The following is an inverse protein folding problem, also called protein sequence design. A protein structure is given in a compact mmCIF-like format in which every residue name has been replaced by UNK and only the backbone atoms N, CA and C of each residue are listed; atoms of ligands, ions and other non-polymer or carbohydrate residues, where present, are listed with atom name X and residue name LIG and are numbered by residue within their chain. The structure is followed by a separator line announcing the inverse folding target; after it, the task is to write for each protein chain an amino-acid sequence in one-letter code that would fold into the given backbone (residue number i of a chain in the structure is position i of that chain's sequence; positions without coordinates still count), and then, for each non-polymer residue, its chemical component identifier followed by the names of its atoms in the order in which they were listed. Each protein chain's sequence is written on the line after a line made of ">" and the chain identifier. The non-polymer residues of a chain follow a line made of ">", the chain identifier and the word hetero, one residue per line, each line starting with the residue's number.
data_IF_258273910725
#
_entry.id   IF_258273910725
#
_cell.length_a   1.000
_cell.length_b   1.000
_cell.length_c   1.000
_cell.angle_alpha   90.00
_cell.angle_beta   90.00
_cell.angle_gamma   90.00
#
_symmetry.space_group_name_H-M   'P 1'
#
loop_
_entity.id
_entity.type
_entity.pdbx_description
1 polymer ?
#
# COMPACT_ATOMS: atom_id res chain seq x y z
N UNK A 1 10.09 14.01 6.69
CA UNK A 1 8.85 13.18 6.84
C UNK A 1 9.23 11.45 6.21
N UNK A 2 9.49 10.82 7.60
CA UNK A 2 9.80 9.60 7.04
C UNK A 2 8.47 8.91 6.39
N UNK A 3 8.60 7.52 5.89
CA UNK A 3 7.34 6.69 5.71
C UNK A 3 6.83 6.23 6.96
N UNK A 4 8.12 6.08 7.83
CA UNK A 4 7.64 5.40 9.07
C UNK A 4 5.94 6.44 9.88
N UNK A 5 6.75 7.55 9.92
CA UNK A 5 5.34 8.86 10.19
C UNK A 5 4.40 9.00 9.40
N UNK A 6 4.44 8.69 8.19
CA UNK A 6 3.09 8.86 7.35
C UNK A 6 2.57 7.66 7.30
N UNK A 7 2.86 6.40 7.74
CA UNK A 7 2.04 5.56 8.10
C UNK A 7 2.07 5.20 9.18
N UNK A 8 1.86 6.13 10.26
CA UNK A 8 1.38 6.16 11.67
C UNK A 8 0.45 7.24 11.44
N UNK A 9 0.40 8.19 10.75
CA UNK A 9 -0.37 9.29 10.42
C UNK A 9 -1.63 8.70 9.83
N UNK A 10 -1.37 8.07 8.73
CA UNK A 10 -2.42 6.68 8.13
C UNK A 10 -3.09 6.31 8.99
N UNK A 11 -2.87 5.53 9.96
CA UNK A 11 -3.67 4.36 11.26
C UNK A 11 -4.44 5.20 11.82
N UNK A 12 -3.83 6.58 12.30
CA UNK A 12 -4.70 7.51 13.09
C UNK A 12 -6.14 8.00 12.32
N UNK A 13 -5.49 8.41 10.90
CA UNK A 13 -6.77 8.64 10.39
C UNK A 13 -7.92 7.92 9.52
N UNK A 14 -7.37 6.25 10.09
CA UNK A 14 -8.45 5.55 9.49
C UNK A 14 -9.00 5.00 10.66
N UNK A 15 -8.88 5.35 11.96
CA UNK A 15 -9.10 5.33 13.24
C UNK A 15 -10.92 6.09 13.33
N UNK A 16 -10.02 7.61 13.11
CA UNK A 16 -11.04 8.68 13.43
C UNK A 16 -12.29 8.52 11.68
N UNK A 17 -12.22 8.06 10.92
CA UNK A 17 -12.68 8.21 9.17
C UNK A 17 -13.56 6.85 9.85
N UNK A 18 -13.27 5.55 10.29
CA UNK A 18 -13.82 4.30 10.56
C UNK A 18 -15.50 4.71 10.25
N UNK A 19 -16.46 3.92 9.84
CA UNK A 19 -17.74 3.75 10.54
C UNK A 19 -18.20 2.43 9.90
N UNK A 20 -19.38 1.55 10.55
CA UNK A 20 -19.82 0.45 10.12
C UNK A 20 -20.72 0.48 8.76
N UNK A 21 -20.79 1.38 7.83
CA UNK A 21 -21.49 1.44 6.97
C UNK A 21 -20.66 2.37 6.10
N UNK A 22 -19.05 2.24 6.43
CA UNK A 22 -18.22 2.68 5.24
C UNK A 22 -18.07 2.53 3.64
N UNK A 23 -18.76 0.83 4.02
CA UNK A 23 -18.49 0.69 2.57
C UNK A 23 -19.48 1.15 1.50
N UNK A 24 -20.43 2.03 1.31
CA UNK A 24 -21.22 3.12 1.07
C UNK A 24 -20.63 4.72 1.15
N UNK A 25 -19.77 4.61 1.43
CA UNK A 25 -19.03 6.17 1.92
C UNK A 25 -17.74 6.28 1.19
N UNK A 26 -17.22 5.37 0.21
CA UNK A 26 -15.79 4.88 -0.09
C UNK A 26 -15.34 6.55 -0.78
N UNK A 27 -16.27 7.33 -1.37
CA UNK A 27 -16.21 8.57 -1.34
C UNK A 27 -15.52 9.69 -0.89
N UNK A 28 -15.53 9.66 0.63
CA UNK A 28 -14.81 9.52 1.50
C UNK A 28 -13.25 9.80 1.64
N UNK A 29 -12.99 8.40 1.07
CA UNK A 29 -11.56 8.23 1.20
C UNK A 29 -10.54 8.91 0.02
N UNK A 30 -10.91 9.71 -0.85
CA UNK A 30 -10.37 10.13 -1.68
C UNK A 30 -9.60 11.32 -1.40
N UNK A 31 -8.38 11.48 -1.24
CA UNK A 31 -8.03 12.96 -0.58
C UNK A 31 -6.56 13.52 -2.09
N UNK A 32 -6.88 14.75 -2.17
CA UNK A 32 -6.33 15.40 -3.26
C UNK A 32 -5.26 16.39 -2.07
N UNK A 33 -4.09 16.02 -2.72
CA UNK A 33 -2.96 16.86 -2.34
C UNK A 33 -2.87 18.45 -2.43
N UNK A 34 -2.35 18.67 -1.35
CA UNK A 34 -2.12 20.39 -1.32
C UNK A 34 -1.00 20.87 -2.05
N UNK A 35 -0.43 19.84 -2.98
CA UNK A 35 0.25 20.45 -3.91
C UNK A 35 0.78 19.35 -4.85
N UNK A 36 0.82 20.20 -6.26
CA UNK A 36 0.79 18.99 -7.64
C UNK A 36 2.28 19.03 -7.82
N UNK A 37 2.21 18.30 -8.87
CA UNK A 37 3.76 18.03 -9.35
C UNK A 37 3.40 18.74 -10.91
N UNK A 38 5.00 19.13 -11.01
CA UNK A 38 5.02 20.42 -12.07
C UNK A 38 5.05 19.63 -13.29
N UNK A 39 4.09 19.90 -14.08
CA UNK A 39 4.28 19.37 -15.27
C UNK A 39 4.45 20.13 -16.62
N UNK A 40 4.20 19.97 -17.74
CA UNK A 40 4.79 20.99 -19.00
C UNK A 40 3.76 22.18 -18.99
N UNK A 41 2.10 21.76 -18.64
CA UNK A 41 1.29 23.05 -18.81
C UNK A 41 0.76 22.60 -17.16
N UNK A 42 -0.18 24.08 -16.83
CA UNK A 42 -1.42 23.49 -16.08
C UNK A 42 -2.68 23.90 -16.49
N UNK A 43 -3.32 22.75 -15.82
CA UNK A 43 -5.20 22.75 -16.59
C UNK A 43 -5.63 24.40 -16.38
N UNK A 44 -6.57 25.08 -17.32
CA UNK A 44 -7.11 26.24 -16.57
C UNK A 44 -8.29 25.94 -15.93
N UNK A 45 -8.56 27.35 -15.12
CA UNK A 45 -9.88 26.87 -14.53
C UNK A 45 -11.30 26.75 -15.59
N UNK A 46 -11.18 26.72 -16.58
CA UNK A 46 -12.46 26.70 -17.22
C UNK A 46 -12.51 25.14 -17.57
N UNK A 47 -11.89 24.32 -17.33
CA UNK A 47 -11.69 22.65 -18.26
C UNK A 47 -13.29 22.29 -16.94
N UNK A 48 -13.90 21.29 -17.80
CA UNK A 48 -14.52 21.09 -16.86
C UNK A 48 -15.11 19.37 -16.60
N UNK A 49 -14.41 19.04 -17.41
CA UNK A 49 -14.36 17.28 -18.16
C UNK A 49 -13.09 17.03 -18.28
N UNK A 50 -12.98 15.37 -17.98
CA UNK A 50 -11.70 14.98 -18.46
C UNK A 50 -10.89 15.12 -20.12
N UNK A 51 -12.04 15.22 -20.50
CA UNK A 51 -11.94 15.44 -22.67
C UNK A 51 -11.31 16.35 -22.54
N UNK A 52 -11.46 18.10 -21.94
CA UNK A 52 -11.33 19.03 -22.04
C UNK A 52 -10.03 19.16 -21.38
N UNK A 53 -9.55 18.31 -20.40
CA UNK A 53 -7.90 18.13 -20.07
C UNK A 53 -6.54 18.56 -21.29
N UNK A 54 -5.95 19.12 -21.26
CA UNK A 54 -4.51 19.27 -21.71
C UNK A 54 -4.04 18.38 -21.34
N UNK A 55 -3.48 17.53 -22.11
CA UNK A 55 -2.60 16.40 -21.75
C UNK A 55 -0.82 16.68 -21.57
N UNK A 56 -0.94 18.18 -21.61
CA UNK A 56 0.36 18.52 -20.95
C UNK A 56 0.20 18.97 -19.56
N UNK A 57 -0.66 18.59 -19.28
CA UNK A 57 -1.03 18.95 -17.54
C UNK A 57 -0.86 17.81 -16.96
N UNK A 58 -0.70 16.50 -17.61
CA UNK A 58 -0.21 15.30 -16.87
C UNK A 58 1.04 14.71 -17.09
N UNK A 59 1.37 15.39 -17.82
CA UNK A 59 3.14 15.10 -18.08
C UNK A 59 4.03 15.93 -17.20
N UNK A 60 4.97 15.43 -17.22
CA UNK A 60 5.96 15.82 -15.67
C UNK A 60 6.92 16.43 -16.47
N UNK A 61 7.44 17.70 -16.19
CA UNK A 61 8.31 18.72 -17.08
C UNK A 61 9.58 18.14 -16.63
N UNK A 62 10.09 17.51 -16.09
CA UNK A 62 11.58 16.85 -15.78
C UNK A 62 11.59 15.42 -16.58
N UNK A 63 10.27 15.09 -16.71
CA UNK A 63 10.03 13.33 -17.11
C UNK A 63 9.06 13.08 -18.22
N UNK A 64 9.54 13.87 -19.76
CA UNK A 64 8.43 14.13 -20.64
C UNK A 64 7.84 12.29 -20.76
N UNK A 65 7.83 11.33 -20.67
CA UNK A 65 7.70 10.13 -20.32
C UNK A 65 6.54 9.86 -19.51
N UNK A 66 6.67 10.25 -18.42
CA UNK A 66 6.26 10.34 -16.95
C UNK A 66 4.83 10.88 -17.37
N UNK A 67 3.46 10.34 -17.15
CA UNK A 67 2.40 10.77 -17.03
C UNK A 67 1.99 10.62 -15.24
N UNK A 68 1.26 11.38 -15.17
CA UNK A 68 0.44 11.61 -13.66
C UNK A 68 -1.02 11.63 -14.18
N UNK A 69 -1.86 10.30 -13.89
CA UNK A 69 -3.43 9.96 -13.83
C UNK A 69 -3.71 10.56 -12.14
N UNK A 70 -4.16 11.47 -11.47
CA UNK A 70 -4.79 11.40 -10.38
C UNK A 70 -4.19 13.21 -10.25
N UNK A 71 -4.73 13.42 -8.62
CA UNK A 71 -5.02 14.27 -8.18
C UNK A 71 -3.49 15.30 -7.68
N UNK A 72 -2.59 14.50 -8.06
CA UNK A 72 -1.56 15.09 -8.35
C UNK A 72 -1.19 15.50 -9.47
N UNK A 73 -1.64 15.84 -10.65
CA UNK A 73 -1.65 16.41 -11.86
C UNK A 73 -1.69 17.87 -11.65
N UNK A 74 -0.79 18.94 -12.54
CA UNK A 74 -1.10 20.10 -12.77
C UNK A 74 -2.37 21.14 -13.16
N UNK A 75 -3.64 20.80 -12.28
CA UNK A 75 -4.95 21.19 -12.46
C UNK A 75 -5.38 21.60 -10.83
N UNK A 76 -6.22 22.92 -10.78
CA UNK A 76 -6.75 23.26 -9.75
C UNK A 76 -7.46 22.01 -9.08
N UNK A 77 -7.39 22.91 -7.76
CA UNK A 77 -8.07 21.81 -6.60
C UNK A 77 -9.01 21.02 -6.73
N UNK A 78 -10.23 22.26 -7.21
CA UNK A 78 -11.66 21.95 -7.55
C UNK A 78 -11.88 21.03 -8.72
N UNK A 79 -10.76 21.24 -9.97
CA UNK A 79 -11.42 20.22 -11.10
C UNK A 79 -10.83 18.86 -10.49
N UNK A 80 -9.43 18.78 -9.83
CA UNK A 80 -8.81 17.60 -8.85
C UNK A 80 -10.24 16.76 -8.51
N UNK A 81 -10.69 17.52 -7.30
CA UNK A 81 -12.01 16.85 -6.93
C UNK A 81 -12.71 16.00 -7.62
N UNK A 82 -13.16 17.10 -8.69
CA UNK A 82 -14.16 16.63 -9.60
C UNK A 82 -13.76 15.22 -10.16
N UNK A 83 -12.54 15.25 -11.10
CA UNK A 83 -12.24 14.21 -11.95
C UNK A 83 -11.54 12.98 -11.26
N UNK A 84 -11.81 12.92 -10.31
CA UNK A 84 -11.34 11.71 -8.97
C UNK A 84 -12.46 11.28 -8.71
N UNK A 85 -13.42 11.61 -8.90
CA UNK A 85 -15.08 10.58 -8.78
C UNK A 85 -14.94 9.26 -9.57
N UNK A 86 -14.89 8.42 -9.27
CA UNK A 86 -14.96 7.27 -9.84
C UNK A 86 -15.27 6.88 -11.65
N UNK A 87 -16.14 7.80 -11.73
CA UNK A 87 -16.80 7.13 -13.17
C UNK A 87 -15.70 8.81 -14.06
N UNK A 88 -15.69 9.35 -13.34
CA UNK A 88 -15.01 11.15 -14.47
C UNK A 88 -13.14 10.40 -14.10
N UNK A 89 -12.47 9.64 -13.16
CA UNK A 89 -11.58 9.09 -13.16
C UNK A 89 -11.26 7.53 -14.25
N UNK A 90 -12.19 7.07 -14.28
CA UNK A 90 -11.76 6.01 -15.46
C UNK A 90 -12.13 6.72 -16.82
N UNK A 91 -13.27 7.69 -16.95
CA UNK A 91 -13.03 8.39 -18.11
C UNK A 91 -11.65 9.10 -18.60
N UNK A 92 -11.06 9.58 -17.11
CA UNK A 92 -10.06 10.29 -17.70
C UNK A 92 -8.50 9.23 -18.19
N UNK A 93 -8.66 7.83 -17.30
CA UNK A 93 -7.67 6.95 -17.87
C UNK A 93 -8.11 6.85 -19.35
N UNK A 94 -9.19 6.29 -19.62
CA UNK A 94 -9.29 6.34 -21.07
C UNK A 94 -8.64 7.17 -22.19
N UNK A 95 -9.73 8.61 -21.79
CA UNK A 95 -8.86 9.84 -22.88
C UNK A 95 -7.27 9.91 -23.05
N UNK A 96 -6.40 10.14 -21.85
CA UNK A 96 -5.26 9.79 -21.54
C UNK A 96 -4.89 8.90 -21.90
N UNK A 97 -4.67 7.56 -21.83
CA UNK A 97 -4.69 6.22 -22.63
C UNK A 97 -4.47 6.49 -24.41
N UNK A 98 -5.40 6.92 -25.01
CA UNK A 98 -5.42 6.98 -26.12
C UNK A 98 -4.46 7.76 -26.59
N UNK A 99 -4.35 9.49 -25.90
CA UNK A 99 -3.29 10.28 -25.88
C UNK A 99 -1.90 9.70 -25.99
N UNK A 100 -2.05 8.95 -25.01
CA UNK A 100 -0.30 8.45 -24.95
C UNK A 100 0.02 7.57 -25.76
N UNK A 101 -1.24 6.78 -26.20
CA UNK A 101 -0.72 5.42 -27.14
C UNK A 101 -0.32 6.49 -28.66
N UNK A 102 -0.86 7.59 -28.75
CA UNK A 102 -1.05 8.49 -29.91
C UNK A 102 0.51 9.40 -30.14
N UNK A 103 0.90 9.37 -28.58
CA UNK A 103 2.45 10.08 -28.64
C UNK A 103 3.31 8.86 -28.85
N UNK A 104 3.09 7.71 -28.44
CA UNK A 104 4.00 6.98 -28.22
C UNK A 104 4.54 6.24 -29.93
N UNK A 105 3.84 6.92 -30.86
CA UNK A 105 4.02 6.15 -31.83
C UNK A 105 5.61 6.80 -32.53
N UNK A 106 5.31 8.57 -32.04
CA UNK A 106 6.44 8.88 -32.44
C UNK A 106 7.74 8.78 -31.41
N UNK A 107 7.82 8.30 -30.51
CA UNK A 107 8.80 7.81 -29.66
C UNK A 107 9.89 7.13 -29.81
N UNK A 108 11.07 7.51 -29.86
CA UNK A 108 12.27 6.44 -29.46
C UNK A 108 12.79 6.14 -28.36
N UNK A 109 12.78 4.58 -28.51
CA UNK A 109 13.08 3.71 -27.11
C UNK A 109 14.80 4.24 -27.48
N UNK A 110 14.65 5.30 -25.96
CA UNK A 110 16.56 5.43 -25.65
C UNK A 110 17.22 3.91 -24.54
N UNK A 111 17.96 3.05 -25.54
CA UNK A 111 18.48 2.21 -25.31
C UNK A 111 19.70 3.06 -24.30
N UNK A 112 20.02 2.58 -23.51
CA UNK A 112 21.46 2.42 -22.10
C UNK A 112 20.53 3.54 -21.18
N UNK A 113 19.93 3.20 -20.93
CA UNK A 113 19.27 4.09 -19.37
C UNK A 113 20.38 3.40 -18.13
N UNK A 114 20.98 4.19 -17.71
CA UNK A 114 21.34 3.73 -16.33
C UNK A 114 20.64 4.56 -15.02
N UNK A 115 20.44 3.80 -13.65
CA UNK A 115 20.38 4.51 -12.46
C UNK A 115 21.30 4.87 -11.83
N UNK A 116 20.91 5.96 -10.89
CA UNK A 116 22.00 6.62 -10.46
C UNK A 116 22.00 6.02 -8.97
N UNK A 117 23.29 5.84 -8.31
CA UNK A 117 23.35 5.44 -6.95
C UNK A 117 23.01 5.85 -6.17
N UNK A 118 22.20 5.73 -4.87
CA UNK A 118 21.73 6.49 -3.83
C UNK A 118 22.91 6.75 -2.90
N UNK A 119 24.23 6.16 -2.89
CA UNK A 119 24.94 6.84 -2.26
C UNK A 119 25.78 5.30 -1.53
N UNK A 120 27.11 5.09 -1.73
CA UNK A 120 28.16 3.49 -0.92
C UNK A 120 28.55 3.48 0.73
N UNK A 121 27.98 4.27 1.37
CA UNK A 121 28.27 4.50 3.01
C UNK A 121 27.10 4.01 3.64
N UNK A 122 26.95 2.20 3.97
CA UNK A 122 26.15 1.49 4.80
C UNK A 122 27.49 1.43 5.74
N UNK A 123 26.10 1.13 7.56
CA UNK A 123 26.53 0.36 8.27
C UNK A 123 26.73 -0.74 7.82
N UNK A 124 27.85 -1.98 8.62
CA UNK A 124 27.77 -3.15 8.77
C UNK A 124 26.74 -4.12 9.19
N UNK A 125 25.69 -3.86 8.82
CA UNK A 125 24.08 -4.99 9.20
C UNK A 125 24.36 -6.34 8.83
N UNK A 126 25.66 -6.63 7.46
CA UNK A 126 25.12 -7.99 6.65
C UNK A 126 24.64 -7.49 5.14
N UNK A 127 24.35 -8.92 4.66
CA UNK A 127 24.32 -8.52 2.93
C UNK A 127 23.00 -8.43 2.99
N UNK A 128 22.69 -7.81 1.53
CA UNK A 128 21.37 -8.05 1.03
C UNK A 128 21.13 -9.38 0.32
N UNK A 129 19.86 -9.80 0.02
CA UNK A 129 20.04 -11.01 -0.70
C UNK A 129 18.65 -10.73 -1.08
N UNK A 130 18.26 -10.41 -2.43
CA UNK A 130 16.51 -10.14 -3.15
C UNK A 130 17.01 -11.25 -3.97
N UNK A 131 15.69 -11.56 -4.13
CA UNK A 131 14.62 -12.47 -5.23
C UNK A 131 15.35 -12.05 -6.88
N UNK A 132 16.68 -12.41 -7.03
CA UNK A 132 16.91 -12.47 -8.39
C UNK A 132 16.76 -13.13 -9.46
N UNK A 133 16.26 -14.23 -9.03
CA UNK A 133 15.95 -15.24 -9.85
C UNK A 133 14.33 -15.60 -9.48
N UNK A 134 13.13 -15.86 -10.00
CA UNK A 134 12.09 -16.00 -9.63
C UNK A 134 11.83 -17.60 -9.61
N UNK A 135 11.08 -17.77 -8.52
CA UNK A 135 10.67 -19.19 -8.37
C UNK A 135 9.72 -20.09 -9.68
N UNK A 136 9.68 -19.54 -10.64
CA UNK A 136 9.14 -19.58 -12.21
C UNK A 136 10.55 -19.21 -12.85
N UNK A 137 11.79 -20.17 -13.21
CA UNK A 137 12.78 -19.47 -13.60
C UNK A 137 12.45 -18.89 -14.86
N UNK A 138 12.20 -17.71 -15.39
CA UNK A 138 12.02 -17.17 -16.98
C UNK A 138 13.66 -16.96 -17.18
N UNK A 139 14.20 -17.72 -18.22
CA UNK A 139 14.93 -17.85 -18.93
C UNK A 139 15.46 -16.56 -19.95
N UNK A 140 16.71 -15.81 -19.78
CA UNK A 140 16.41 -15.25 -21.36
C UNK A 140 15.78 -13.74 -20.95
N UNK A 141 15.37 -13.02 -20.00
CA UNK A 141 14.88 -11.68 -19.55
C UNK A 141 15.83 -10.70 -20.08
N UNK A 142 16.02 -9.99 -20.31
CA UNK A 142 16.49 -8.53 -20.66
C UNK A 142 16.82 -7.77 -19.66
N UNK A 143 17.44 -7.22 -18.76
CA UNK A 143 18.07 -6.84 -17.77
C UNK A 143 18.84 -5.87 -17.67
N UNK A 144 18.54 -4.25 -16.74
CA UNK A 144 18.68 -3.18 -16.41
C UNK A 144 19.53 -3.27 -15.16
N UNK A 145 20.73 -2.91 -15.75
CA UNK A 145 21.68 -2.49 -14.40
C UNK A 145 21.46 -1.95 -13.75
N UNK A 146 21.41 -2.22 -12.22
CA UNK A 146 21.53 -1.86 -10.79
C UNK A 146 22.78 -1.85 -10.41
N UNK A 147 23.40 -0.17 -10.13
CA UNK A 147 24.35 0.26 -9.31
C UNK A 147 24.29 -0.61 -7.97
N UNK A 148 25.83 -0.64 -7.52
CA UNK A 148 26.05 -1.19 -5.86
C UNK A 148 25.56 -0.09 -5.07
N UNK A 149 25.37 -0.33 -3.63
CA UNK A 149 24.98 1.08 -2.90
C UNK A 149 24.74 0.27 -1.38
N UNK A 150 24.39 1.41 -0.66
CA UNK A 150 23.32 1.22 0.47
C UNK A 150 21.95 1.70 0.27
N UNK A 151 21.32 0.73 0.95
CA UNK A 151 19.76 1.05 1.06
C UNK A 151 19.74 1.71 2.66
N UNK A 152 18.79 2.67 2.96
CA UNK A 152 18.53 3.25 4.31
C UNK A 152 17.92 2.31 4.99
N UNK A 153 18.01 2.27 6.21
CA UNK A 153 17.22 1.14 7.89
C UNK A 153 16.52 2.17 7.71
N UNK A 154 14.81 1.34 7.73
CA UNK A 154 13.55 2.09 8.13
C UNK A 154 13.10 2.24 9.48
N UNK A 155 13.86 1.16 10.01
CA UNK A 155 13.30 0.82 11.49
C UNK A 155 13.83 -0.29 11.75
N UNK A 156 13.86 -0.79 13.17
CA UNK A 156 14.06 -1.92 14.13
C UNK A 156 13.27 -2.21 14.99
N UNK A 157 13.15 -3.89 14.96
CA UNK A 157 11.52 -4.54 15.56
C UNK A 157 12.24 -6.25 15.85
N UNK A 158 11.48 -6.06 17.47
CA UNK A 158 11.96 -7.88 17.52
C UNK A 158 10.98 -8.79 16.72
N UNK A 159 10.21 -7.90 16.45
CA UNK A 159 9.30 -9.44 15.23
C UNK A 159 8.66 -8.52 14.08
N UNK A 160 9.08 -8.92 13.01
CA UNK A 160 8.62 -8.68 11.50
C UNK A 160 7.93 -9.31 11.25
N UNK A 161 6.67 -9.06 10.66
CA UNK A 161 5.60 -9.72 9.89
C UNK A 161 5.45 -9.45 8.42
N UNK A 162 5.63 -10.46 7.68
CA UNK A 162 5.37 -9.74 6.08
C UNK A 162 4.76 -10.37 5.58
N UNK A 163 2.89 -9.35 5.20
CA UNK A 163 2.13 -9.94 4.94
C UNK A 163 1.08 -10.61 5.78
N UNK A 164 0.10 -9.35 6.35
CA UNK A 164 -1.03 -9.54 7.10
C UNK A 164 -2.11 -9.95 7.03
N UNK A 165 -1.89 -11.15 5.99
CA UNK A 165 -3.05 -11.87 5.97
C UNK A 165 -3.95 -12.78 7.29
N UNK A 166 -4.41 -13.50 6.73
CA UNK A 166 -5.30 -14.82 8.02
C UNK A 166 -4.13 -14.77 9.06
N UNK A 167 -3.06 -15.53 8.67
CA UNK A 167 -2.16 -16.06 9.62
C UNK A 167 -1.16 -15.03 10.19
N UNK A 168 -0.61 -13.85 9.14
CA UNK A 168 0.07 -12.91 9.08
C UNK A 168 -0.56 -12.06 10.76
N UNK A 169 -1.67 -11.18 10.10
CA UNK A 169 -2.29 -10.85 10.97
C UNK A 169 -2.45 -11.58 12.49
N UNK A 170 -2.81 -12.33 13.02
CA UNK A 170 -2.90 -13.21 13.99
C UNK A 170 -1.72 -13.29 14.90
N UNK A 171 -0.68 -13.46 14.10
CA UNK A 171 0.92 -13.22 14.29
C UNK A 171 1.03 -12.25 14.98
N UNK A 172 1.35 -11.46 14.23
CA UNK A 172 1.23 -9.88 14.80
C UNK A 172 0.72 -9.39 15.83
N UNK A 173 -0.55 -10.21 16.01
CA UNK A 173 -1.40 -9.44 17.17
C UNK A 173 -0.97 -10.50 18.84
N UNK A 174 -0.63 -11.43 18.12
CA UNK A 174 -0.14 -12.40 19.25
C UNK A 174 1.31 -11.79 19.67
N UNK A 175 2.07 -11.38 18.76
CA UNK A 175 3.60 -11.32 19.21
C UNK A 175 3.71 -9.42 20.03
N UNK A 176 2.42 -8.66 19.50
CA UNK A 176 2.57 -7.72 20.29
C UNK A 176 1.99 -7.70 21.68
N UNK A 177 1.01 -8.25 21.84
CA UNK A 177 0.21 -8.96 22.99
C UNK A 177 1.50 -9.38 24.10
N UNK A 178 2.34 -10.37 23.59
CA UNK A 178 3.02 -10.73 24.41
C UNK A 178 4.48 -9.64 24.52
N UNK A 179 4.67 -8.25 24.50
CA UNK A 179 5.64 -7.70 24.67
C UNK A 179 6.59 -7.04 23.95
N UNK A 180 6.60 -7.73 22.44
CA UNK A 180 7.44 -7.98 21.57
C UNK A 180 6.96 -6.63 20.70
N UNK A 181 8.46 -5.64 20.24
CA UNK A 181 8.11 -4.15 19.54
C UNK A 181 8.27 -5.21 17.84
N UNK A 182 6.76 -4.73 17.84
CA UNK A 182 6.11 -5.87 16.34
C UNK A 182 5.41 -4.76 15.54
N UNK A 183 6.38 -4.81 14.14
CA UNK A 183 6.06 -4.32 12.77
C UNK A 183 5.18 -5.53 12.39
N UNK A 184 3.97 -5.28 11.57
CA UNK A 184 3.08 -6.08 10.23
C UNK A 184 3.32 -4.74 9.21
N UNK A 185 3.22 -6.07 8.36
CA UNK A 185 3.44 -5.24 6.80
C UNK A 185 2.63 -5.81 5.89
N UNK A 186 2.22 -5.14 5.15
CA UNK A 186 1.61 -5.72 3.87
C UNK A 186 1.41 -4.60 2.14
N UNK A 187 1.27 -5.69 1.46
CA UNK A 187 1.13 -4.80 0.10
C UNK A 187 0.21 -4.50 -0.34
N UNK A 188 -0.70 -4.96 0.86
CA UNK A 188 -2.64 -4.50 0.53
C UNK A 188 -2.86 -3.95 1.90
N UNK A 189 -3.88 -2.91 1.57
CA UNK A 189 -4.40 -1.77 2.67
C UNK A 189 -5.64 -2.23 3.58
N UNK A 190 -5.03 -3.33 4.17
CA UNK A 190 -6.27 -4.36 4.99
C UNK A 190 -5.67 -5.56 5.86
N UNK A 191 -5.74 -5.83 7.21
CA UNK A 191 -5.33 -6.55 7.32
C UNK A 191 -6.41 -8.05 7.49
N UNK A 192 -5.85 -9.39 7.38
CA UNK A 192 -6.98 -10.59 7.48
C UNK A 192 -7.08 -11.28 6.06
N UNK A 193 -6.40 -10.52 5.20
CA UNK A 193 -6.10 -11.48 3.87
C UNK A 193 -7.55 -12.07 3.06
N UNK A 194 -7.77 -13.18 2.84
CA UNK A 194 -8.84 -13.66 2.03
C UNK A 194 -10.38 -13.83 2.63
N UNK A 195 -10.06 -13.64 4.04
CA UNK A 195 -11.66 -13.28 4.81
C UNK A 195 -11.52 -12.04 5.21
N UNK A 196 -11.18 -11.06 4.18
CA UNK A 196 -11.15 -9.91 4.47
C UNK A 196 -11.24 -8.92 3.02
N UNK A 197 -10.13 -8.60 2.94
CA UNK A 197 -10.04 -7.96 1.22
C UNK A 197 -9.83 -8.78 0.15
N UNK A 198 -10.33 -10.21 0.17
CA UNK A 198 -10.63 -11.78 -0.63
C UNK A 198 -12.38 -11.61 -0.13
N UNK A 199 -12.90 -11.20 0.55
CA UNK A 199 -14.53 -11.20 0.90
C UNK A 199 -14.80 -12.54 1.15
N UNK A 200 -14.58 -13.41 1.73
CA UNK A 200 -14.92 -14.17 1.95
C UNK A 200 -15.13 -14.23 3.72
N UNK A 201 -16.80 -13.79 3.56
CA UNK A 201 -17.27 -13.49 4.86
C UNK A 201 -17.83 -14.42 5.94
N UNK A 202 -16.89 -15.87 5.66
CA UNK A 202 -17.15 -17.35 6.33
C UNK A 202 -16.23 -17.77 6.73
N UNK A 203 -16.75 -18.72 7.70
CA UNK A 203 -15.38 -20.04 8.15
C UNK A 203 -15.85 -21.04 7.49
N UNK A 204 -15.26 -21.74 6.30
CA UNK A 204 -16.18 -22.88 6.20
C UNK A 204 -15.86 -24.46 7.29
N UNK A 205 -14.89 -24.07 7.58
CA UNK A 205 -14.22 -25.41 8.44
C UNK A 205 -13.44 -24.68 10.02
N UNK A 206 -13.27 -25.59 10.85
CA UNK A 206 -12.67 -25.08 11.81
C UNK A 206 -13.51 -24.99 13.07
N UNK A 207 -12.08 -24.85 14.01
CA UNK A 207 -12.61 -24.47 15.65
C UNK A 207 -12.86 -23.03 16.09
N UNK A 208 -14.15 -23.19 16.51
CA UNK A 208 -14.71 -21.65 16.85
C UNK A 208 -14.28 -21.25 18.06
N UNK A 209 -12.58 -21.69 18.60
CA UNK A 209 -12.60 -21.34 20.10
C UNK A 209 -11.51 -20.52 20.30
N UNK A 210 -10.99 -20.14 21.20
CA UNK A 210 -10.29 -19.79 22.49
C UNK A 210 -9.96 -17.97 20.91
N UNK A 211 -8.63 -17.71 20.14
CA UNK A 211 -8.39 -17.13 19.71
C UNK A 211 -9.52 -16.34 18.25
N UNK A 212 -9.97 -17.59 17.95
CA UNK A 212 -11.40 -17.56 16.88
C UNK A 212 -12.47 -17.22 17.82
N UNK A 213 -12.68 -17.33 18.82
CA UNK A 213 -13.85 -16.45 19.15
C UNK A 213 -13.76 -14.86 19.82
N UNK A 214 -12.78 -14.89 19.96
CA UNK A 214 -12.48 -13.57 20.68
C UNK A 214 -12.93 -12.49 19.28
N UNK A 215 -12.16 -13.15 18.08
CA UNK A 215 -12.40 -12.56 16.61
C UNK A 215 -13.59 -12.30 16.26
N UNK A 216 -14.37 -13.58 16.54
CA UNK A 216 -16.51 -13.54 15.84
C UNK A 216 -17.08 -12.19 17.25
N UNK A 217 -16.53 -12.44 17.90
CA UNK A 217 -17.02 -11.49 19.35
C UNK A 217 -16.77 -9.99 18.95
N UNK A 218 -15.23 -9.81 18.73
CA UNK A 218 -14.97 -8.77 18.36
C UNK A 218 -15.05 -8.22 16.99
N UNK A 219 -15.66 -8.90 16.64
CA UNK A 219 -16.03 -8.30 14.82
C UNK A 219 -17.34 -7.91 14.79
N UNK A 220 -17.90 -8.96 15.65
CA UNK A 220 -19.73 -8.45 15.82
C UNK A 220 -20.00 -7.01 15.96
N UNK A 221 -19.34 -7.28 17.65
CA UNK A 221 -18.98 -5.73 18.30
C UNK A 221 -18.89 -4.64 17.35
N UNK A 222 -18.24 -4.45 16.30
CA UNK A 222 -18.05 -3.39 15.57
C UNK A 222 -19.04 -2.51 15.36
N UNK A 223 -20.18 -3.14 14.70
CA UNK A 223 -21.56 -2.38 14.62
C UNK A 223 -22.42 -2.31 15.37
N UNK A 224 -21.90 -2.70 16.60
CA UNK A 224 -23.25 -2.59 17.64
C UNK A 224 -24.26 -4.18 17.83
N UNK A 225 -24.99 -4.10 18.61
CA UNK A 225 -25.96 -4.86 18.81
C UNK A 225 -27.03 -5.34 17.93
N UNK A 226 -27.56 -3.63 17.17
CA UNK A 226 -28.83 -4.10 16.33
C UNK A 226 -28.79 -3.62 14.64
N UNK A 227 -27.03 -3.43 14.77
CA UNK A 227 -27.09 -3.23 13.59
C UNK A 227 -27.19 -3.99 12.06
N UNK A 228 -28.12 -3.28 10.71
CA UNK A 228 -28.77 -4.14 9.65
C UNK A 228 -27.46 -5.63 9.31
N UNK A 229 -26.41 -5.01 9.25
CA UNK A 229 -25.44 -5.66 8.69
C UNK A 229 -25.14 -6.99 9.19
N UNK A 230 -25.36 -7.32 11.00
CA UNK A 230 -25.03 -8.23 10.96
C UNK A 230 -25.60 -9.81 10.97
N UNK A 231 -24.75 -10.59 10.43
CA UNK A 231 -25.09 -11.80 9.59
C UNK A 231 -26.28 -12.44 10.88
N UNK A 232 -27.19 -13.03 9.88
CA UNK A 232 -28.18 -14.58 10.82
C UNK A 232 -27.68 -15.29 10.75
N UNK A 233 -26.53 -16.13 10.46
CA UNK A 233 -25.71 -17.09 10.08
C UNK A 233 -24.37 -17.20 11.00
N UNK A 234 -24.51 -18.54 11.90
CA UNK A 234 -23.18 -18.73 12.41
C UNK A 234 -22.11 -18.12 11.42
N UNK A 235 -20.85 -18.08 12.02
CA UNK A 235 -19.70 -18.21 11.33
C UNK A 235 -19.68 -17.12 10.00
N UNK A 236 -20.97 -16.66 9.54
CA UNK A 236 -20.51 -15.11 8.68
C UNK A 236 -20.05 -14.04 9.71
N UNK A 237 -19.55 -13.36 8.82
CA UNK A 237 -19.09 -11.86 9.79
C UNK A 237 -19.36 -10.83 8.40
N UNK A 238 -19.31 -9.24 8.40
CA UNK A 238 -18.88 -8.61 7.48
C UNK A 238 -17.22 -8.32 6.97
N UNK A 239 -16.96 -8.54 6.04
CA UNK A 239 -15.06 -8.30 5.80
C UNK A 239 -15.03 -7.08 6.21
N UNK A 240 -14.99 -5.59 5.85
CA UNK A 240 -14.64 -4.64 6.16
C UNK A 240 -14.28 -4.78 7.81
N UNK A 241 -15.77 -5.69 8.87
CA UNK A 241 -15.80 -4.79 10.04
C UNK A 241 -14.52 -6.12 10.65
N UNK A 242 -14.23 -6.91 10.28
CA UNK A 242 -13.32 -7.62 10.54
C UNK A 242 -11.91 -7.56 10.35
N UNK A 243 -11.75 -6.73 9.16
CA UNK A 243 -10.57 -5.88 8.60
C UNK A 243 -10.08 -5.00 9.69
N UNK A 244 -11.28 -3.92 10.27
CA UNK A 244 -10.77 -2.71 10.75
C UNK A 244 -10.80 -3.67 12.36
N UNK A 245 -11.52 -4.25 12.82
CA UNK A 245 -11.58 -4.92 14.13
C UNK A 245 -9.70 -5.61 14.32
N UNK A 246 -9.20 -5.86 12.89
CA UNK A 246 -7.84 -6.57 12.60
C UNK A 246 -6.81 -5.88 13.29
N UNK A 247 -7.09 -4.52 12.78
CA UNK A 247 -5.95 -3.40 12.70
C UNK A 247 -6.20 -2.89 14.46
N UNK A 248 -7.38 -2.60 15.00
CA UNK A 248 -7.91 -1.79 15.86
C UNK A 248 -6.80 -2.85 16.82
N UNK A 249 -7.32 -4.33 17.40
CA UNK A 249 -6.89 -4.96 17.91
C UNK A 249 -5.04 -5.24 17.97
N UNK A 250 -4.31 -5.16 16.94
CA UNK A 250 -2.64 -5.01 16.75
C UNK A 250 -2.12 -3.35 16.72
N UNK A 251 -2.74 -2.24 16.75
CA UNK A 251 -2.31 -1.43 17.31
C UNK A 251 -2.86 -0.83 18.55
N UNK A 252 -4.15 -1.43 19.37
CA UNK A 252 -4.18 -1.94 21.23
C UNK A 252 -2.94 -2.61 21.32
N UNK A 253 -2.49 -3.55 21.09
CA UNK A 253 -1.17 -4.08 21.53
C UNK A 253 0.09 -3.56 21.27
N UNK A 254 -0.06 -2.25 20.79
CA UNK A 254 1.70 -1.55 20.78
C UNK A 254 2.02 -2.06 19.19
N UNK A 255 1.30 -2.67 18.51
CA UNK A 255 1.67 -3.02 17.27
C UNK A 255 2.00 -1.50 16.47
N UNK A 256 2.80 -1.76 15.33
CA UNK A 256 3.40 -0.79 14.31
C UNK A 256 2.84 -1.98 13.13
N UNK A 257 2.02 -0.65 12.08
CA UNK A 257 1.66 -1.38 11.08
C UNK A 257 1.64 -0.36 9.72
N UNK A 258 2.44 -0.72 8.69
CA UNK A 258 2.68 -0.05 7.41
C UNK A 258 1.94 -0.97 6.00
N UNK A 259 0.77 -0.64 5.42
CA UNK A 259 0.01 -1.04 4.34
C UNK A 259 1.21 -0.30 3.14
N UNK A 260 0.69 -0.65 1.90
CA UNK A 260 1.39 -0.34 0.52
C UNK A 260 3.45 -0.80 0.48
N UNK A 261 3.74 -1.95 1.77
CA UNK A 261 4.79 -2.29 1.66
C UNK A 261 5.19 -3.68 0.81
N UNK A 262 5.92 -3.82 -0.03
CA UNK A 262 6.01 -4.71 -0.08
C UNK A 262 7.50 -5.58 0.45
N UNK A 263 7.81 -6.86 0.71
CA UNK A 263 8.74 -7.58 1.14
C UNK A 263 9.76 -8.48 -0.48
N UNK A 264 10.38 -7.91 -0.35
CA UNK A 264 11.26 -7.89 -1.66
C UNK A 264 12.65 -8.38 -1.53
N UNK A 265 13.60 -8.55 -0.80
CA UNK A 265 14.64 -9.66 -0.20
C UNK A 265 15.16 -9.51 1.29
N UNK A 266 16.17 -10.26 1.52
CA UNK A 266 16.12 -10.20 3.15
C UNK A 266 17.61 -9.49 3.47
N UNK A 267 18.32 -8.80 4.63
CA UNK A 267 19.34 -8.17 5.16
C UNK A 267 19.94 -9.92 6.35
N UNK A 268 21.09 -10.21 5.32
CA UNK A 268 21.71 -11.55 6.56
C UNK A 268 22.83 -11.16 6.80
N UNK A 269 23.40 -12.24 8.18
CA UNK A 269 24.51 -12.33 8.09
C UNK A 269 24.96 -13.53 8.44
N UNK A 270 25.74 -14.19 7.34
CA UNK A 270 26.15 -15.93 7.84
C UNK A 270 24.77 -16.49 7.13
N UNK A 271 24.21 -17.25 8.21
CA UNK A 271 23.25 -17.69 8.20
C UNK A 271 21.91 -17.31 9.13
N UNK A 272 21.92 -15.90 9.15
CA UNK A 272 21.15 -15.43 10.96
C UNK A 272 20.28 -14.12 9.92
N UNK A 273 18.96 -14.05 9.60
CA UNK A 273 18.57 -13.16 9.07
C UNK A 273 18.29 -11.86 10.09
N UNK A 274 18.69 -10.66 9.57
CA UNK A 274 19.02 -9.85 10.04
C UNK A 274 18.04 -8.89 9.89
N UNK A 275 17.26 -9.00 9.36
CA UNK A 275 16.17 -7.83 8.58
C UNK A 275 15.68 -8.66 7.35
N UNK A 276 14.76 -7.66 6.79
CA UNK A 276 14.00 -8.22 5.81
C UNK A 276 14.15 -6.23 4.46
N UNK A 277 14.25 -6.58 3.25
CA UNK A 277 14.43 -5.59 2.28
C UNK A 277 12.59 -5.37 1.88
N UNK A 278 12.49 -4.31 1.97
CA UNK A 278 10.83 -3.53 1.51
C UNK A 278 11.16 -2.34 0.33
N UNK A 279 9.98 -3.02 -0.70
CA UNK A 279 9.77 -1.91 -1.37
C UNK A 279 8.61 -1.35 -0.85
N UNK A 280 9.00 -0.18 -0.78
CA UNK A 280 7.69 1.47 -0.64
C UNK A 280 7.17 2.51 -1.18
N UNK A 281 6.49 3.04 -1.05
CA UNK A 281 5.96 4.39 -2.34
C UNK A 281 7.06 5.01 -2.18
N UNK A 282 8.36 5.04 -1.41
CA UNK A 282 9.62 6.09 -1.01
C UNK A 282 10.66 5.09 -1.44
N UNK A 283 10.19 4.49 -2.14
CA UNK A 283 11.64 3.65 -2.78
C UNK A 283 12.08 2.20 -1.47
N UNK A 284 13.55 1.52 -2.10
CA UNK A 284 13.60 0.26 -1.26
C UNK A 284 14.01 0.98 0.16
N UNK A 285 13.79 0.24 1.09
CA UNK A 285 14.44 -0.04 2.33
C UNK A 285 14.63 -1.45 3.04
N UNK A 286 15.60 -1.04 4.14
CA UNK A 286 15.72 -2.15 5.22
C UNK A 286 15.05 -2.00 6.45
N UNK A 287 14.60 -3.27 7.08
CA UNK A 287 14.01 -3.31 8.17
C UNK A 287 14.64 -4.36 8.96
N UNK A 288 15.07 -4.37 10.03
CA UNK A 288 15.86 -4.86 11.07
C UNK A 288 15.06 -5.51 11.70
N UNK A 289 15.40 -6.94 12.12
CA UNK A 289 15.00 -7.78 13.36
C UNK A 289 15.91 -8.17 14.14
N UNK A 290 15.57 -8.62 15.18
CA UNK A 290 16.58 -9.78 15.90
C UNK A 290 16.40 -11.10 16.18
#
# INVERSE_FOLDING_TARGET
>A
NSFATIARIEQEIRSLLWDADQVDSSDLLWYIPSQYVKCESEAGKDCRSARELPAESCIVKQAPNLWILGPCAAMPRELAARLMRPCQAMLLGEVMGERISEKMKAWEIQKNVQAKPVGTNGTDWGEIKELLAPLRPIKGNKTVSSPEGAIPVLGHYDVVVMGGGTAGASAGISAARHGARTLVLDYLHGLGGLSTLGMIGVYWDGFREGYTAQVDKGVLEMGGKTHPRIPKHKGHFPADWKMEWLRREFLAAGGTLWFGVMGCGAARKGRRIKGIVVATPQGRGAILCD
#
